data_IF_518525770094
#
_entry.id   IF_518525770094
#
_cell.length_a   1.000
_cell.length_b   1.000
_cell.length_c   1.000
_cell.angle_alpha   90.00
_cell.angle_beta   90.00
_cell.angle_gamma   90.00
#
_symmetry.space_group_name_H-M   'P 1'
#
loop_
_entity.id
_entity.type
_entity.pdbx_description
1 polymer ?
#
# COMPACT_ATOMS: atom_id res chain seq x y z
N UNK A 1 -18.17 3.98 -9.37
CA UNK A 1 -16.20 4.32 -8.49
C UNK A 1 -17.04 5.39 -8.01
N UNK A 2 -16.03 4.85 -6.46
CA UNK A 2 -15.71 6.10 -5.86
C UNK A 2 -14.23 6.43 -4.89
N UNK A 3 -13.80 7.14 -5.27
CA UNK A 3 -12.66 7.95 -5.01
C UNK A 3 -12.75 9.23 -3.72
N UNK A 4 -12.17 8.61 -2.44
CA UNK A 4 -11.69 9.69 -1.80
C UNK A 4 -10.09 9.69 -1.73
N UNK A 5 -9.63 11.23 -1.64
CA UNK A 5 -8.63 12.18 -1.49
C UNK A 5 -8.59 12.55 -0.21
N UNK A 6 -7.33 12.15 0.92
CA UNK A 6 -7.11 12.46 1.72
C UNK A 6 -6.14 13.80 2.30
N UNK A 7 -6.98 15.02 2.92
CA UNK A 7 -6.13 16.07 3.64
C UNK A 7 -5.19 15.24 4.27
N UNK A 8 -3.66 15.40 3.93
CA UNK A 8 -2.46 14.49 4.90
C UNK A 8 -1.60 15.89 4.94
N UNK A 9 -1.41 17.01 4.67
CA UNK A 9 -0.50 18.08 4.50
C UNK A 9 0.18 17.87 3.80
N UNK A 10 1.46 17.79 3.35
CA UNK A 10 2.75 17.40 1.51
C UNK A 10 2.08 16.01 1.78
N UNK A 11 2.06 14.83 2.29
CA UNK A 11 1.73 13.65 2.36
C UNK A 11 0.65 13.51 1.47
N UNK A 12 0.60 12.24 0.98
CA UNK A 12 -0.43 11.55 -0.15
C UNK A 12 -1.21 10.18 0.75
N UNK A 13 -2.55 10.47 0.82
CA UNK A 13 -3.41 9.27 0.26
C UNK A 13 -4.67 9.41 0.30
N UNK A 14 -5.02 8.22 -0.45
CA UNK A 14 -6.08 8.13 -1.71
C UNK A 14 -6.74 6.67 -1.30
N UNK A 15 -8.09 6.73 -1.36
CA UNK A 15 -8.43 5.35 -1.06
C UNK A 15 -9.60 5.12 -2.68
N UNK A 16 -9.84 3.66 -2.99
CA UNK A 16 -10.70 3.91 -4.38
C UNK A 16 -11.20 2.75 -4.08
N UNK A 17 -12.91 2.80 -4.26
CA UNK A 17 -13.81 1.59 -4.60
C UNK A 17 -14.24 1.37 -5.56
N UNK A 18 -14.23 0.09 -6.44
CA UNK A 18 -14.51 0.14 -7.82
C UNK A 18 -15.20 -1.37 -7.87
N UNK A 19 -15.92 -1.26 -7.35
CA UNK A 19 -16.95 -2.73 -7.80
C UNK A 19 -16.85 -3.88 -6.24
N UNK A 20 -16.09 -4.75 -6.19
CA UNK A 20 -15.67 -5.42 -5.13
C UNK A 20 -14.06 -5.06 -4.64
N UNK A 21 -13.45 -4.03 -5.56
CA UNK A 21 -11.61 -3.95 -5.51
C UNK A 21 -11.89 -2.93 -4.72
N UNK A 22 -11.55 -2.76 -3.58
CA UNK A 22 -10.64 -1.57 -2.41
C UNK A 22 -8.64 -1.74 -2.99
N UNK A 23 -9.04 -0.47 -3.11
CA UNK A 23 -7.31 -0.06 -3.51
C UNK A 23 -6.75 0.92 -2.82
N UNK A 24 -5.80 1.01 -2.25
CA UNK A 24 -5.64 2.55 -1.37
C UNK A 24 -4.23 2.76 -2.30
N UNK A 25 -3.82 4.18 -2.45
CA UNK A 25 -2.64 4.92 -2.99
C UNK A 25 -2.18 6.30 -2.11
N UNK A 26 -1.08 5.50 -2.16
CA UNK A 26 -0.13 6.06 -0.93
C UNK A 26 -0.58 6.06 0.66
N UNK A 27 0.21 5.88 1.85
CA UNK A 27 -0.51 6.12 2.65
C UNK A 27 0.75 6.90 3.58
N UNK A 28 0.46 8.13 3.50
CA UNK A 28 1.11 9.66 4.21
C UNK A 28 -0.20 9.22 5.05
N UNK A 29 0.72 10.03 6.61
CA UNK A 29 -0.18 10.61 7.64
C UNK A 29 -0.33 11.72 8.23
N UNK A 30 -1.29 12.65 7.79
CA UNK A 30 -1.36 13.89 8.65
C UNK A 30 -1.02 13.86 9.86
N UNK A 31 -1.13 15.15 10.49
CA UNK A 31 -0.65 15.61 11.98
C UNK A 31 -1.87 14.70 12.97
N UNK A 32 -2.42 14.90 12.99
CA UNK A 32 -3.62 14.25 13.64
C UNK A 32 -4.91 13.23 12.78
N UNK A 33 -4.00 13.05 11.57
CA UNK A 33 -5.11 12.09 10.61
C UNK A 33 -4.44 10.75 9.98
N UNK A 34 -4.95 9.52 10.43
CA UNK A 34 -4.01 8.45 9.80
C UNK A 34 -5.93 7.62 9.31
N UNK A 35 -5.33 7.14 7.88
CA UNK A 35 -6.53 7.23 6.70
C UNK A 35 -6.52 5.46 7.30
N UNK A 36 -5.80 4.51 7.71
CA UNK A 36 -6.25 3.69 8.33
C UNK A 36 -7.13 3.57 9.49
N UNK A 37 -6.74 4.06 10.66
CA UNK A 37 -6.89 4.49 12.06
C UNK A 37 -8.51 5.31 11.99
N UNK A 38 -7.95 6.01 11.45
CA UNK A 38 -9.56 7.24 11.27
C UNK A 38 -10.84 6.51 10.22
N UNK A 39 -10.25 6.38 9.44
CA UNK A 39 -11.20 6.01 7.79
C UNK A 39 -11.25 4.35 8.17
N UNK A 40 -10.45 4.10 7.13
CA UNK A 40 -10.93 2.35 6.44
C UNK A 40 -10.90 1.76 7.68
N UNK A 41 -10.36 1.26 9.10
CA UNK A 41 -11.32 0.86 10.09
C UNK A 41 -12.45 0.27 10.22
N UNK A 42 -12.62 2.02 10.50
CA UNK A 42 -14.18 2.31 11.35
C UNK A 42 -15.10 2.01 9.94
N UNK A 43 -14.73 2.47 8.41
CA UNK A 43 -15.36 2.31 7.29
C UNK A 43 -15.55 0.39 7.12
N UNK A 44 -14.67 -0.54 7.44
CA UNK A 44 -14.97 -1.85 7.45
C UNK A 44 -15.46 -2.64 8.53
N UNK A 45 -15.15 -1.73 9.47
CA UNK A 45 -16.24 -2.12 10.38
C UNK A 45 -17.62 -1.80 10.66
N UNK A 46 -18.05 -0.78 10.01
CA UNK A 46 -19.57 -0.15 10.08
C UNK A 46 -20.19 -1.15 8.81
N UNK A 47 -19.51 -1.51 7.64
CA UNK A 47 -20.12 -2.09 6.90
C UNK A 47 -19.91 -3.41 7.11
N UNK A 48 -19.72 -4.64 8.50
CA UNK A 48 -19.74 -5.64 8.44
C UNK A 48 -18.91 -6.63 8.23
N UNK A 49 -17.47 -5.77 7.68
CA UNK A 49 -17.14 -6.36 6.34
C UNK A 49 -16.50 -7.72 7.02
N UNK A 50 -16.02 -9.05 6.29
CA UNK A 50 -15.60 -9.89 7.43
C UNK A 50 -14.18 -9.65 7.29
N UNK A 51 -13.30 -10.63 8.46
CA UNK A 51 -12.35 -10.52 8.27
C UNK A 51 -11.74 -11.67 7.46
N UNK A 52 -10.52 -11.74 6.95
CA UNK A 52 -10.28 -12.97 5.89
C UNK A 52 -9.05 -13.94 6.29
N UNK A 53 -8.04 -13.42 5.82
CA UNK A 53 -6.62 -14.02 6.18
C UNK A 53 -6.00 -13.56 8.05
N UNK A 54 -5.71 -14.40 8.63
CA UNK A 54 -5.55 -13.99 10.34
C UNK A 54 -5.88 -12.47 11.04
N UNK A 55 -7.73 -12.64 10.68
CA UNK A 55 -8.11 -11.69 10.93
C UNK A 55 -7.76 -10.50 10.62
N UNK A 56 -7.15 -9.90 9.53
CA UNK A 56 -6.90 -9.05 8.69
C UNK A 56 -8.44 -8.73 7.94
N UNK A 57 -8.71 -7.47 7.43
CA UNK A 57 -9.43 -6.68 6.35
C UNK A 57 -8.48 -7.55 5.26
N UNK A 58 -9.31 -7.64 3.90
CA UNK A 58 -9.48 -7.69 2.75
C UNK A 58 -9.16 -6.27 2.33
N UNK A 59 -7.77 -5.99 1.30
CA UNK A 59 -7.61 -5.10 -0.13
C UNK A 59 -7.06 -5.96 -1.32
N UNK A 60 -8.05 -5.33 -1.72
CA UNK A 60 -7.77 -5.81 -3.54
C UNK A 60 -6.21 -5.55 -3.72
N UNK A 61 -5.82 -4.33 -3.90
CA UNK A 61 -4.09 -3.76 -4.17
C UNK A 61 -3.95 -2.66 -3.13
N UNK A 62 -2.79 -1.99 -3.12
CA UNK A 62 -1.81 -1.24 -2.46
C UNK A 62 -0.98 -0.30 -3.32
N UNK A 63 -1.04 0.52 -3.49
CA UNK A 63 -0.21 1.08 -4.30
C UNK A 63 0.63 2.04 -3.60
N UNK A 64 1.96 1.73 -3.79
CA UNK A 64 3.07 3.08 -3.08
C UNK A 64 3.77 3.88 -3.92
N UNK A 65 3.72 4.92 -4.68
CA UNK A 65 4.41 6.01 -5.59
C UNK A 65 5.54 5.86 -5.72
N UNK A 66 6.36 6.20 -4.29
CA UNK A 66 7.56 6.12 -3.89
C UNK A 66 7.53 6.04 -2.21
N UNK A 67 8.93 5.22 -2.17
CA UNK A 67 9.00 4.99 -0.43
C UNK A 67 9.66 6.02 0.00
N UNK A 68 8.78 7.34 0.27
CA UNK A 68 9.17 8.23 1.28
C UNK A 68 8.31 8.20 2.15
N UNK A 69 8.47 8.77 3.80
CA UNK A 69 7.93 8.63 5.25
C UNK A 69 6.23 9.21 4.63
N UNK A 70 6.13 10.37 3.80
CA UNK A 70 5.46 10.77 3.85
C UNK A 70 4.22 10.40 2.51
N UNK A 71 4.95 9.18 2.22
CA UNK A 71 4.02 8.44 1.23
C UNK A 71 3.85 6.44 1.81
N UNK A 72 4.33 6.44 2.86
CA UNK A 72 4.23 5.04 3.64
C UNK A 72 4.21 5.10 5.46
N UNK A 73 4.02 6.65 5.82
CA UNK A 73 3.76 6.33 7.33
C UNK A 73 3.20 5.47 8.02
N UNK A 74 2.09 5.44 6.95
CA UNK A 74 0.72 4.34 7.95
C UNK A 74 0.98 3.11 7.28
N UNK A 75 1.96 2.88 6.76
CA UNK A 75 1.87 1.34 6.19
C UNK A 75 2.01 0.10 7.28
N UNK A 76 2.83 0.29 8.31
CA UNK A 76 2.96 -0.64 9.67
C UNK A 76 1.00 -0.92 10.16
N UNK A 77 0.41 0.53 10.39
CA UNK A 77 -1.11 -0.05 10.23
C UNK A 77 -1.92 -0.14 10.00
N UNK A 78 -1.47 -0.46 8.12
CA UNK A 78 -2.27 -0.71 7.62
C UNK A 78 -2.24 -2.50 7.85
N UNK A 79 -0.95 -3.22 7.40
CA UNK A 79 -0.37 -4.49 7.49
C UNK A 79 -0.73 -4.88 8.66
N UNK A 80 -0.94 -4.32 10.21
CA UNK A 80 -1.40 -4.81 11.28
C UNK A 80 -3.16 -5.04 11.15
N UNK A 81 -3.44 -4.80 10.59
CA UNK A 81 -5.08 -4.78 9.89
C UNK A 81 -5.72 -4.89 8.58
N UNK A 82 -5.08 -5.08 8.05
CA UNK A 82 -5.42 -5.67 6.47
C UNK A 82 -4.28 -6.62 6.30
N UNK A 83 -4.92 -7.59 5.04
CA UNK A 83 -4.49 -8.20 3.92
C UNK A 83 -4.62 -7.29 2.52
N UNK A 84 -3.01 -7.47 1.95
CA UNK A 84 -3.11 -6.93 1.36
C UNK A 84 -2.68 -8.13 -0.21
N UNK A 85 -3.84 -7.83 -0.91
CA UNK A 85 -3.72 -9.30 -1.72
C UNK A 85 -2.59 -8.55 -2.84
N UNK A 86 -2.71 -7.48 -3.77
CA UNK A 86 -1.59 -6.88 -4.53
C UNK A 86 -0.92 -5.93 -4.17
N UNK A 87 0.30 -5.85 -3.64
CA UNK A 87 1.02 -4.81 -3.44
C UNK A 87 2.47 -3.64 -4.50
N UNK A 88 2.33 -3.00 -5.17
CA UNK A 88 2.53 -2.50 -6.42
C UNK A 88 3.66 -1.16 -6.10
N UNK A 89 4.84 -1.19 -6.10
CA UNK A 89 5.58 -0.27 -5.89
C UNK A 89 6.72 0.21 -7.41
N UNK A 90 6.63 1.50 -7.21
CA UNK A 90 7.41 2.15 -9.04
C UNK A 90 8.94 0.87 -9.37
N UNK A 91 9.08 0.62 -8.66
CA UNK A 91 10.47 -0.10 -9.12
C UNK A 91 9.91 -1.42 -8.69
N UNK A 92 9.37 -1.71 -9.21
CA UNK A 92 8.77 -3.28 -9.72
C UNK A 92 9.92 -3.54 -10.89
N UNK A 93 10.24 -5.16 -11.38
CA UNK A 93 10.95 -5.69 -12.08
C UNK A 93 11.07 -4.72 -13.81
N UNK A 94 11.96 -3.81 -13.50
CA UNK A 94 13.02 -3.99 -14.65
C UNK A 94 13.01 -4.81 -15.60
N UNK A 95 12.49 -4.54 -16.79
CA UNK A 95 12.90 -5.46 -17.72
C UNK A 95 12.76 -7.32 -17.53
N UNK A 96 10.90 -7.57 -17.19
CA UNK A 96 10.36 -8.54 -17.36
C UNK A 96 11.08 -9.98 -16.96
N UNK A 97 11.75 -9.56 -15.80
CA UNK A 97 12.34 -10.48 -15.50
C UNK A 97 11.76 -11.27 -14.05
N UNK A 98 12.15 -12.15 -14.27
CA UNK A 98 11.82 -13.55 -13.51
C UNK A 98 10.99 -13.34 -12.26
N UNK A 99 11.26 -12.77 -11.02
CA UNK A 99 10.98 -12.36 -10.00
C UNK A 99 11.11 -10.90 -9.23
N UNK A 100 10.71 -10.36 -8.21
CA UNK A 100 11.10 -9.44 -7.51
C UNK A 100 12.20 -9.17 -6.72
N UNK A 101 12.82 -10.47 -7.11
CA UNK A 101 14.97 -9.94 -6.74
C UNK A 101 14.87 -9.07 -7.79
N UNK A 102 14.69 -8.98 -8.72
CA UNK A 102 15.40 -8.03 -9.08
C UNK A 102 14.54 -6.57 -9.80
N UNK A 103 13.87 -5.99 -8.91
CA UNK A 103 13.53 -5.27 -8.63
C UNK A 103 14.86 -3.96 -8.61
N UNK A 104 14.42 -3.03 -9.27
CA UNK A 104 15.48 -2.05 -9.28
C UNK A 104 14.96 -1.18 -8.49
N UNK A 105 15.88 -1.28 -7.24
CA UNK A 105 15.91 -0.11 -5.85
C UNK A 105 16.81 0.78 -6.05
N UNK A 106 17.83 0.92 -6.99
CA UNK A 106 18.69 2.26 -7.51
C UNK A 106 18.00 3.32 -8.20
N UNK A 107 16.61 2.90 -8.47
CA UNK A 107 15.40 4.30 -8.76
C UNK A 107 15.41 4.57 -7.72
N UNK A 108 15.50 4.51 -6.97
CA UNK A 108 14.76 5.28 -5.39
C UNK A 108 16.22 6.06 -5.00
N UNK A 109 15.53 7.26 -4.68
CA UNK A 109 16.65 8.61 -4.47
C UNK A 109 17.53 7.61 -2.93
N UNK A 110 16.82 6.87 -2.26
CA UNK A 110 17.71 6.74 -0.98
C UNK A 110 17.73 4.77 -0.75
N UNK A 111 18.03 4.22 -1.76
CA UNK A 111 18.09 2.74 -1.40
C UNK A 111 18.22 1.75 -0.12
N UNK A 112 18.93 2.76 1.00
CA UNK A 112 19.63 1.82 1.76
C UNK A 112 18.60 3.02 3.30
N UNK A 113 17.83 3.39 2.98
CA UNK A 113 16.95 4.28 4.16
C UNK A 113 15.98 3.44 4.37
N UNK A 114 15.41 3.56 5.62
CA UNK A 114 14.67 2.81 6.45
C UNK A 114 13.59 2.49 6.22
N UNK A 115 13.09 3.59 4.96
CA UNK A 115 11.65 3.41 4.82
C UNK A 115 11.64 2.99 3.33
N UNK A 116 12.82 2.71 2.59
CA UNK A 116 13.16 1.45 1.24
C UNK A 116 12.91 -0.07 1.98
N UNK A 117 13.70 -0.09 3.01
CA UNK A 117 13.51 -1.35 3.97
C UNK A 117 12.49 -1.54 4.41
N UNK A 118 11.81 -1.13 4.62
CA UNK A 118 10.42 -1.15 4.93
C UNK A 118 9.48 -1.61 3.74
N UNK A 119 9.12 -0.72 2.84
CA UNK A 119 8.74 -1.03 1.51
C UNK A 119 9.18 -2.86 0.62
N UNK A 120 10.36 -2.54 0.70
CA UNK A 120 11.05 -4.06 0.37
C UNK A 120 10.79 -5.43 1.39
N UNK A 121 10.36 -4.93 2.57
CA UNK A 121 9.66 -5.78 3.65
C UNK A 121 8.31 -6.50 3.27
N UNK A 122 7.86 -5.53 3.26
CA UNK A 122 6.23 -5.67 2.76
C UNK A 122 6.13 -6.47 1.39
N UNK A 123 6.68 -5.83 0.28
CA UNK A 123 6.89 -6.35 -1.06
C UNK A 123 7.11 -7.86 -0.91
N UNK A 124 8.53 -7.97 -0.50
CA UNK A 124 9.06 -9.52 0.11
C UNK A 124 7.76 -10.40 0.57
N UNK A 125 7.54 -10.19 1.12
CA UNK A 125 5.91 -10.85 2.39
C UNK A 125 4.67 -11.06 0.78
N UNK A 126 4.70 -10.84 -0.21
CA UNK A 126 4.01 -10.67 -1.47
C UNK A 126 3.97 -11.19 -2.84
N UNK A 127 3.79 -13.24 -2.70
CA UNK A 127 4.60 -13.41 -3.85
C UNK A 127 3.88 -13.41 -5.28
N UNK A 128 3.12 -12.65 -5.19
CA UNK A 128 2.91 -12.43 -6.93
C UNK A 128 4.00 -11.54 -7.69
N UNK A 129 4.39 -11.90 -8.49
CA UNK A 129 4.85 -11.20 -9.55
C UNK A 129 3.73 -9.67 -10.37
N UNK A 130 4.72 -8.64 -10.25
CA UNK A 130 3.87 -7.90 -10.80
C UNK A 130 3.32 -8.10 -12.36
N UNK A 131 2.28 -8.22 -12.79
CA UNK A 131 2.13 -8.76 -14.16
C UNK A 131 2.05 -6.86 -14.27
N UNK A 132 3.31 -6.71 -15.61
CA UNK A 132 2.90 -5.53 -15.97
C UNK A 132 1.86 -5.81 -17.23
N UNK A 133 0.85 -5.12 -17.21
CA UNK A 133 0.15 -5.18 -18.23
C UNK A 133 0.62 -4.24 -19.42
N UNK A 134 1.19 -5.53 -20.76
CA UNK A 134 1.64 -4.27 -21.81
C UNK A 134 0.76 -3.96 -22.47
#
# INVERSE_FOLDING_TARGET
MKIVIFNVGPALSAYIEMGSNKIVVDLGKGNDFSMVNDFLLPLFKKRGKLKYLRDKYYLSQVFISHPHLDHISDLDDLEKHFYINLFTTPNDLSKGSESYKNVNWNLVDDPGSNEVKKVKEVYKGRYLPLRVCD
#
